data_IF_543815530902
#
_entry.id   IF_543815530902
#
_cell.length_a   1.000
_cell.length_b   1.000
_cell.length_c   1.000
_cell.angle_alpha   90.00
_cell.angle_beta   90.00
_cell.angle_gamma   90.00
#
_symmetry.space_group_name_H-M   'P 1'
#
loop_
_entity.id
_entity.type
_entity.pdbx_description
1 polymer ?
#
# COMPACT_ATOMS: atom_id res chain seq x y z
N UNK A 1 27.29 -12.10 -79.34
CA UNK A 1 27.47 -11.48 -77.48
C UNK A 1 26.18 -11.46 -76.95
N UNK A 2 24.98 -12.06 -77.13
CA UNK A 2 24.21 -11.86 -75.28
C UNK A 2 24.46 -10.95 -74.47
N UNK A 3 23.06 -10.18 -74.08
CA UNK A 3 22.86 -9.64 -73.32
C UNK A 3 21.32 -8.73 -73.73
N UNK A 4 20.35 -9.91 -73.80
CA UNK A 4 18.61 -8.93 -73.80
C UNK A 4 18.04 -9.57 -72.42
N UNK A 5 16.75 -9.23 -71.83
CA UNK A 5 16.29 -10.12 -70.74
C UNK A 5 16.31 -9.69 -69.07
N UNK A 6 16.69 -8.36 -68.39
CA UNK A 6 16.42 -8.37 -67.28
C UNK A 6 16.19 -6.53 -67.29
N UNK A 7 15.39 -6.26 -67.56
CA UNK A 7 14.79 -5.09 -67.05
C UNK A 7 13.32 -4.84 -66.81
N UNK A 8 12.11 -5.83 -66.44
CA UNK A 8 11.23 -4.96 -66.30
C UNK A 8 10.07 -5.92 -65.03
N UNK A 9 10.63 -6.82 -64.49
CA UNK A 9 9.85 -7.68 -63.58
C UNK A 9 10.19 -7.13 -62.16
N UNK A 10 11.07 -5.97 -61.69
CA UNK A 10 11.41 -5.71 -60.57
C UNK A 10 10.55 -4.24 -60.12
N UNK A 11 9.69 -3.84 -61.38
CA UNK A 11 8.58 -2.70 -61.05
C UNK A 11 7.48 -3.07 -60.56
N UNK A 12 7.25 -4.27 -60.69
CA UNK A 12 5.79 -4.38 -60.61
C UNK A 12 5.73 -5.00 -58.79
N UNK A 13 6.70 -5.54 -57.98
CA UNK A 13 6.82 -5.64 -56.45
C UNK A 13 6.43 -4.38 -55.83
N UNK A 14 6.68 -3.31 -56.87
CA UNK A 14 6.48 -1.96 -55.39
C UNK A 14 5.19 -1.39 -55.40
N UNK A 15 4.05 -1.78 -55.77
CA UNK A 15 2.76 -1.63 -56.04
C UNK A 15 1.71 -2.35 -55.25
N UNK A 16 2.18 -3.26 -54.23
CA UNK A 16 1.07 -3.92 -53.92
C UNK A 16 1.67 -3.90 -52.14
N UNK A 17 1.53 -2.73 -51.86
CA UNK A 17 1.39 -2.65 -50.23
C UNK A 17 0.68 -1.47 -49.79
N UNK A 18 -0.55 -0.71 -50.19
CA UNK A 18 -1.36 0.06 -49.54
C UNK A 18 -2.32 -0.52 -49.05
N UNK A 19 -2.55 -2.27 -48.15
CA UNK A 19 -3.45 -2.29 -47.39
C UNK A 19 -4.11 -1.20 -46.55
N UNK A 20 -5.12 -0.07 -47.02
CA UNK A 20 -5.84 0.78 -46.21
C UNK A 20 -6.15 -0.09 -45.14
N UNK A 21 -6.30 -0.84 -44.32
CA UNK A 21 -7.08 -1.37 -43.30
C UNK A 21 -8.03 -0.51 -42.60
N UNK A 22 -8.90 -0.37 -42.98
CA UNK A 22 -10.25 0.41 -43.08
C UNK A 22 -10.66 -0.76 -41.60
N UNK A 23 -10.06 -0.74 -40.33
CA UNK A 23 -10.62 -1.42 -39.65
C UNK A 23 -12.05 -1.31 -39.50
N UNK A 24 -12.88 -1.85 -39.68
CA UNK A 24 -14.46 -1.83 -39.61
C UNK A 24 -14.79 -2.19 -38.29
N UNK A 25 -13.90 -1.99 -37.23
CA UNK A 25 -13.49 -2.81 -35.34
C UNK A 25 -14.78 -1.29 -34.64
N UNK A 26 -14.58 -0.09 -36.37
CA UNK A 26 -15.44 0.72 -35.37
C UNK A 26 -16.84 1.44 -36.37
N UNK A 27 -17.55 0.60 -37.12
CA UNK A 27 -18.60 1.10 -37.31
C UNK A 27 -18.26 2.08 -38.39
N UNK A 28 -17.29 2.11 -39.23
CA UNK A 28 -17.04 3.88 -40.05
C UNK A 28 -16.63 4.67 -39.56
N UNK A 29 -16.77 5.08 -37.77
CA UNK A 29 -16.05 6.11 -37.42
C UNK A 29 -14.21 6.27 -37.59
N UNK A 30 -13.47 7.09 -38.10
CA UNK A 30 -12.71 7.54 -38.13
C UNK A 30 -11.95 7.26 -36.96
N UNK A 31 -10.75 6.56 -36.29
CA UNK A 31 -10.32 6.73 -35.09
C UNK A 31 -9.41 7.79 -35.23
N UNK A 32 -9.11 8.82 -35.68
CA UNK A 32 -8.86 10.22 -35.50
C UNK A 32 -10.14 10.81 -34.44
N UNK A 33 -11.28 10.61 -35.02
CA UNK A 33 -12.58 11.41 -34.40
C UNK A 33 -12.68 10.46 -33.21
N UNK A 34 -12.62 9.92 -32.27
CA UNK A 34 -12.64 8.84 -31.45
C UNK A 34 -11.29 9.56 -30.86
N UNK A 35 -10.28 9.42 -31.18
CA UNK A 35 -9.23 10.13 -30.16
C UNK A 35 -9.87 11.70 -30.13
N UNK A 36 -9.94 12.32 -30.76
CA UNK A 36 -10.18 13.38 -30.51
C UNK A 36 -11.50 14.10 -29.49
N UNK A 37 -12.30 13.23 -29.10
CA UNK A 37 -12.99 12.72 -28.52
C UNK A 37 -12.89 12.68 -26.99
N UNK A 38 -11.86 11.85 -26.66
CA UNK A 38 -11.59 11.36 -25.95
C UNK A 38 -9.82 11.69 -25.28
N UNK A 39 -9.06 12.19 -25.88
CA UNK A 39 -7.61 12.50 -25.53
C UNK A 39 -7.39 13.64 -24.75
N UNK A 40 -8.30 14.66 -24.28
CA UNK A 40 -7.93 15.58 -23.60
C UNK A 40 -9.49 15.61 -22.62
N UNK A 41 -10.14 14.68 -22.66
CA UNK A 41 -10.72 14.42 -21.48
C UNK A 41 -10.52 13.41 -20.68
N UNK A 42 -9.73 13.92 -19.69
CA UNK A 42 -9.53 13.35 -18.09
C UNK A 42 -10.73 13.37 -17.43
N UNK A 43 -10.99 12.18 -16.64
CA UNK A 43 -12.07 12.36 -15.70
C UNK A 43 -11.67 12.07 -14.20
N UNK A 44 -12.41 13.39 -13.56
CA UNK A 44 -12.59 13.45 -12.59
C UNK A 44 -12.82 12.15 -11.37
N UNK A 45 -12.01 11.87 -10.79
CA UNK A 45 -12.16 10.90 -10.03
C UNK A 45 -12.32 11.00 -8.40
N UNK A 46 -13.29 11.07 -7.47
CA UNK A 46 -13.47 11.59 -6.91
C UNK A 46 -13.80 10.16 -5.77
N UNK A 47 -12.51 10.22 -4.32
CA UNK A 47 -12.76 9.60 -3.34
C UNK A 47 -13.23 9.93 -2.31
N UNK A 48 -14.63 9.85 -1.70
CA UNK A 48 -15.08 9.89 -0.70
C UNK A 48 -14.83 8.94 0.77
N UNK A 49 -14.20 8.93 1.62
CA UNK A 49 -14.63 8.60 2.97
C UNK A 49 -14.80 9.14 3.82
N UNK A 50 -15.84 8.88 4.88
CA UNK A 50 -16.31 9.06 6.49
C UNK A 50 -15.52 9.03 6.93
N UNK A 51 -15.33 10.12 8.04
CA UNK A 51 -14.13 10.83 8.49
C UNK A 51 -13.36 10.43 9.07
N UNK A 52 -14.18 9.27 9.99
CA UNK A 52 -13.88 8.12 10.91
C UNK A 52 -12.68 7.09 9.86
N UNK A 53 -12.99 6.28 9.03
CA UNK A 53 -11.73 6.12 8.09
C UNK A 53 -11.33 6.55 7.23
N UNK A 54 -10.99 7.90 7.29
CA UNK A 54 -10.16 8.50 6.45
C UNK A 54 -9.34 9.06 7.68
N UNK A 55 -9.53 9.26 8.88
CA UNK A 55 -8.50 9.65 9.72
C UNK A 55 -7.95 8.32 10.58
N UNK A 56 -7.99 6.86 10.23
CA UNK A 56 -7.39 5.80 10.69
C UNK A 56 -6.65 5.60 9.18
N UNK A 57 -7.10 5.95 7.97
CA UNK A 57 -6.18 6.05 7.04
C UNK A 57 -4.17 6.97 7.05
N UNK A 58 -4.98 8.47 7.37
CA UNK A 58 -4.08 9.56 8.11
C UNK A 58 -3.25 8.45 9.10
N UNK A 59 -3.89 8.08 10.11
CA UNK A 59 -2.72 8.14 11.74
C UNK A 59 -2.06 6.83 11.37
N UNK A 60 -2.10 5.60 10.20
CA UNK A 60 -1.52 4.57 9.71
C UNK A 60 -0.28 5.24 9.00
N UNK A 61 -0.49 6.24 8.05
CA UNK A 61 0.28 7.14 7.43
C UNK A 61 1.74 7.71 8.82
N UNK A 62 0.88 8.42 9.35
CA UNK A 62 1.76 9.14 10.73
C UNK A 62 2.26 7.88 11.36
N UNK A 63 2.17 6.62 11.11
CA UNK A 63 2.92 6.21 12.24
C UNK A 63 3.78 5.10 11.18
N UNK A 64 3.61 5.08 10.31
CA UNK A 64 4.56 4.41 9.13
C UNK A 64 5.67 5.24 9.09
N UNK A 65 5.46 6.82 9.14
CA UNK A 65 6.95 7.88 9.11
C UNK A 65 7.32 7.68 10.48
N UNK A 66 6.43 8.07 11.87
CA UNK A 66 7.23 8.00 12.60
C UNK A 66 7.61 6.98 13.21
N UNK A 67 7.44 5.65 13.70
CA UNK A 67 8.27 4.21 13.90
C UNK A 67 8.80 3.40 13.14
N UNK A 68 9.15 4.23 11.88
CA UNK A 68 10.20 3.18 10.84
C UNK A 68 11.39 3.39 12.09
N UNK A 69 12.48 2.27 11.21
CA UNK A 69 13.82 2.07 11.78
C UNK A 69 14.46 3.35 11.96
N UNK A 70 14.01 4.16 10.65
CA UNK A 70 15.13 5.57 10.65
C UNK A 70 14.81 6.85 11.42
N UNK A 71 13.87 6.38 11.90
CA UNK A 71 13.24 7.71 12.31
C UNK A 71 12.87 7.67 13.84
N UNK A 72 12.54 6.49 14.72
CA UNK A 72 11.85 5.79 15.70
C UNK A 72 11.14 7.27 16.26
N UNK A 73 10.29 7.98 16.23
CA UNK A 73 9.84 8.68 16.71
C UNK A 73 8.69 8.39 17.86
N UNK A 74 9.12 8.93 18.75
CA UNK A 74 7.87 8.61 20.10
C UNK A 74 6.50 9.50 19.27
N UNK A 75 5.05 8.19 19.00
CA UNK A 75 3.93 8.75 19.16
C UNK A 75 2.94 7.53 19.88
N UNK A 76 2.63 8.58 20.82
CA UNK A 76 1.72 7.75 21.78
C UNK A 76 -0.14 7.36 20.79
N UNK A 77 -0.37 8.05 19.54
CA UNK A 77 -1.41 7.43 18.93
C UNK A 77 -1.25 6.78 18.51
N UNK A 78 0.12 5.78 17.90
CA UNK A 78 0.33 4.49 16.98
C UNK A 78 0.60 3.50 18.22
N UNK A 79 0.62 3.49 19.24
CA UNK A 79 0.79 2.79 20.48
C UNK A 79 -0.56 2.15 20.70
N UNK A 80 -1.30 2.67 20.48
CA UNK A 80 -2.72 3.33 21.11
C UNK A 80 -3.87 2.98 19.99
N UNK A 81 -3.30 3.01 18.35
CA UNK A 81 -3.80 2.40 17.48
C UNK A 81 -4.98 1.76 17.53
N UNK A 82 -6.05 0.82 16.47
CA UNK A 82 -6.85 0.34 16.71
C UNK A 82 -6.05 -1.32 16.42
N UNK A 83 -5.20 -1.32 15.66
CA UNK A 83 -4.14 -2.73 14.79
C UNK A 83 -3.39 -2.68 16.37
N UNK A 84 -3.48 -2.33 17.09
CA UNK A 84 -2.25 -2.63 18.39
C UNK A 84 -2.68 -3.44 19.33
N UNK A 85 -2.08 -4.79 19.21
CA UNK A 85 -2.26 -5.63 20.27
C UNK A 85 -1.02 -6.04 21.36
N UNK A 86 -0.90 -5.29 22.53
CA UNK A 86 -0.02 -5.83 23.87
C UNK A 86 0.11 -7.03 24.08
N UNK A 87 -0.96 -7.59 24.46
CA UNK A 87 -0.81 -9.10 24.49
C UNK A 87 0.02 -10.11 23.72
N UNK A 88 0.00 -9.93 22.06
CA UNK A 88 0.49 -10.50 21.06
C UNK A 88 1.64 -9.94 21.07
N UNK A 89 2.08 -8.53 20.78
CA UNK A 89 3.18 -7.56 20.87
C UNK A 89 3.93 -8.57 21.99
N UNK A 90 3.46 -8.19 23.43
CA UNK A 90 4.50 -9.36 24.50
C UNK A 90 4.86 -10.28 24.11
N UNK A 91 3.85 -11.14 23.58
CA UNK A 91 3.86 -12.71 23.21
C UNK A 91 5.10 -13.03 22.31
N UNK A 92 5.14 -11.76 21.35
CA UNK A 92 6.49 -12.56 19.88
C UNK A 92 7.47 -11.64 20.74
N UNK A 93 7.64 -10.96 21.94
CA UNK A 93 8.80 -10.63 22.89
C UNK A 93 9.36 -11.51 23.18
N UNK A 94 8.53 -12.58 23.69
CA UNK A 94 9.08 -13.20 24.73
C UNK A 94 9.65 -14.51 24.10
N UNK A 95 8.80 -14.73 23.13
CA UNK A 95 9.32 -16.11 21.94
C UNK A 95 10.79 -15.49 21.01
N UNK A 96 10.64 -14.12 20.31
CA UNK A 96 11.95 -13.97 20.05
C UNK A 96 12.94 -13.28 21.29
N UNK A 97 12.68 -13.88 22.26
CA UNK A 97 13.71 -13.68 23.75
C UNK A 97 14.52 -11.96 23.79
N UNK A 98 13.56 -11.06 23.29
CA UNK A 98 14.04 -9.66 23.77
C UNK A 98 13.91 -8.95 25.51
N UNK A 99 13.11 -10.27 25.74
CA UNK A 99 13.23 -10.13 27.95
C UNK A 99 14.57 -11.00 27.82
N UNK A 100 14.52 -10.25 29.48
CA UNK A 100 15.97 -10.98 29.81
C UNK A 100 15.08 -12.78 30.73
N UNK A 101 15.82 -13.33 31.10
CA UNK A 101 15.17 -14.26 31.86
C UNK A 101 14.31 -14.41 32.92
N UNK A 102 14.46 -13.17 33.51
CA UNK A 102 13.75 -13.07 35.00
C UNK A 102 12.97 -11.82 34.99
N UNK A 103 12.03 -11.66 34.31
CA UNK A 103 10.92 -10.86 33.82
C UNK A 103 9.92 -11.25 35.03
N UNK A 104 9.68 -10.25 36.08
CA UNK A 104 8.57 -10.67 37.22
C UNK A 104 7.26 -11.18 36.34
N UNK A 105 6.82 -12.40 37.36
CA UNK A 105 5.78 -12.82 36.90
C UNK A 105 4.59 -12.23 36.98
N UNK A 106 4.17 -11.01 37.35
CA UNK A 106 3.21 -10.31 37.12
C UNK A 106 2.88 -9.58 35.72
N UNK A 107 3.94 -9.14 35.20
CA UNK A 107 4.09 -8.78 33.89
C UNK A 107 3.37 -9.53 32.88
N UNK A 108 4.01 -11.21 33.15
CA UNK A 108 3.90 -11.80 32.17
C UNK A 108 2.09 -12.19 32.18
N UNK A 109 2.08 -12.48 33.70
CA UNK A 109 0.50 -12.66 33.58
C UNK A 109 -0.70 -11.50 33.04
N UNK A 110 -0.15 -10.07 33.11
CA UNK A 110 -1.24 -9.39 32.84
C UNK A 110 -0.87 -8.98 30.75
N UNK A 111 -0.15 -9.35 30.64
CA UNK A 111 0.35 -9.91 28.74
C UNK A 111 -0.61 -10.52 28.80
N UNK A 112 0.03 -12.15 29.14
CA UNK A 112 -1.49 -13.49 28.92
C UNK A 112 -2.55 -12.71 28.96
N UNK A 113 -3.31 -12.20 30.04
CA UNK A 113 -4.62 -12.15 30.46
C UNK A 113 -5.09 -10.54 29.04
N UNK A 114 -4.02 -9.72 28.63
CA UNK A 114 -4.18 -9.18 27.77
C UNK A 114 -4.68 -7.28 28.58
N UNK A 115 -4.60 -7.36 30.05
CA UNK A 115 -5.31 -6.27 30.70
C UNK A 115 -3.89 -5.36 31.21
N UNK A 116 -2.79 -5.44 30.31
CA UNK A 116 -1.23 -4.83 30.39
C UNK A 116 -1.80 -3.11 29.31
N UNK A 117 -1.31 -2.05 30.60
CA UNK A 117 -1.29 -0.35 29.85
C UNK A 117 0.13 -0.49 29.53
N UNK A 118 -0.07 0.49 27.98
CA UNK A 118 0.62 1.37 27.84
C UNK A 118 2.07 1.12 28.45
N UNK A 119 1.73 2.02 29.49
CA UNK A 119 2.63 2.73 30.29
C UNK A 119 3.07 1.79 31.32
N UNK A 120 2.36 0.55 31.88
CA UNK A 120 3.15 -0.81 32.10
C UNK A 120 3.74 -1.72 31.44
N UNK A 121 3.41 -1.28 30.11
CA UNK A 121 4.54 -2.33 29.11
C UNK A 121 5.55 -1.29 28.57
N UNK A 122 6.18 -0.21 28.43
CA UNK A 122 6.87 0.59 28.77
C UNK A 122 8.02 0.56 29.87
N UNK A 123 6.99 0.23 31.10
CA UNK A 123 8.15 0.30 32.21
C UNK A 123 8.66 -1.00 32.47
N UNK A 124 7.83 -2.67 31.98
CA UNK A 124 8.25 -3.51 31.34
C UNK A 124 9.59 -3.32 30.74
N UNK A 125 9.33 -2.90 29.58
CA UNK A 125 10.59 -3.16 28.71
C UNK A 125 11.82 -2.02 28.85
N UNK A 126 12.16 -1.25 29.44
CA UNK A 126 12.71 -0.72 30.33
C UNK A 126 13.39 -1.47 31.14
N UNK A 127 12.77 -1.99 31.78
CA UNK A 127 13.05 -2.73 33.33
C UNK A 127 13.92 -3.68 32.94
N UNK A 128 13.57 -4.24 31.67
CA UNK A 128 14.19 -5.93 30.92
C UNK A 128 14.36 -6.36 29.95
N UNK A 129 14.84 -5.01 29.31
CA UNK A 129 15.45 -5.03 28.37
C UNK A 129 16.41 -4.02 27.96
N UNK A 130 17.04 -3.80 27.13
CA UNK A 130 18.12 -2.81 26.20
C UNK A 130 17.44 -2.13 25.37
N UNK A 131 15.87 -2.45 24.73
CA UNK A 131 15.36 -1.56 23.74
C UNK A 131 14.34 -0.67 24.37
N UNK A 132 13.78 0.33 23.75
CA UNK A 132 12.85 1.13 23.60
C UNK A 132 11.39 0.85 23.25
N UNK A 133 10.47 1.38 24.04
CA UNK A 133 8.78 1.70 23.22
C UNK A 133 8.94 1.57 22.02
N UNK A 134 9.34 2.38 21.48
CA UNK A 134 9.69 3.22 20.07
C UNK A 134 10.25 1.54 19.21
N UNK A 135 11.45 1.13 19.58
CA UNK A 135 11.80 -0.13 19.04
C UNK A 135 11.22 -1.40 19.07
N UNK A 136 10.25 -1.74 19.70
CA UNK A 136 8.89 -1.98 20.17
C UNK A 136 8.16 -2.55 19.16
N UNK A 137 7.88 -0.85 19.14
CA UNK A 137 6.44 -0.77 18.19
C UNK A 137 6.82 -0.39 16.86
N UNK A 138 8.41 -0.53 16.27
CA UNK A 138 8.83 -0.17 15.27
C UNK A 138 8.82 -1.98 14.42
N UNK A 139 7.90 -2.16 13.35
CA UNK A 139 7.62 -3.37 12.25
C UNK A 139 9.06 -4.16 11.70
N UNK A 140 10.30 -3.10 11.60
CA UNK A 140 11.56 -3.59 11.62
C UNK A 140 11.94 -4.87 12.85
N UNK A 141 11.46 -4.58 13.67
CA UNK A 141 11.37 -5.41 14.57
C UNK A 141 10.87 -6.93 14.67
N UNK A 142 9.67 -7.09 13.81
CA UNK A 142 8.96 -8.21 13.92
C UNK A 142 7.73 -8.57 15.10
N UNK A 143 7.58 -7.31 15.67
CA UNK A 143 6.98 -7.44 17.06
C UNK A 143 5.13 -7.14 16.67
N UNK A 144 5.47 -5.69 15.97
CA UNK A 144 3.65 -4.89 15.60
C UNK A 144 4.04 -5.58 14.24
N UNK A 145 2.78 -5.83 13.67
CA UNK A 145 1.85 -5.90 12.53
C UNK A 145 1.64 -5.13 11.76
N UNK A 146 2.10 -4.71 10.47
CA UNK A 146 1.51 -3.09 9.90
C UNK A 146 -0.25 -4.00 9.51
N UNK A 147 -0.97 -2.88 9.56
CA UNK A 147 -2.34 -3.18 9.74
C UNK A 147 -2.53 -3.75 8.13
N UNK A 148 -3.59 -4.65 8.33
CA UNK A 148 -4.09 -5.49 6.85
C UNK A 148 -5.14 -4.87 6.24
N UNK A 149 -5.66 -5.48 5.16
CA UNK A 149 -6.44 -5.30 4.86
C UNK A 149 -8.15 -5.14 4.63
N UNK A 150 -8.07 -6.05 6.30
CA UNK A 150 -9.50 -5.94 7.12
C UNK A 150 -9.79 -4.88 7.85
N UNK A 151 -8.53 -4.48 8.53
CA UNK A 151 -8.54 -2.79 9.37
C UNK A 151 -9.01 -1.74 8.08
N UNK A 152 -8.65 -1.42 7.32
CA UNK A 152 -8.89 -0.82 6.05
C UNK A 152 -10.40 -1.20 5.28
N UNK A 153 -11.31 -2.01 5.67
CA UNK A 153 -12.42 -2.18 4.98
C UNK A 153 -13.91 -1.18 5.61
N UNK A 154 -13.69 -0.40 4.29
CA UNK A 154 -14.69 0.83 4.55
C UNK A 154 -16.15 0.44 3.98
N UNK A 155 -17.04 0.57 4.65
CA UNK A 155 -18.53 0.08 4.17
C UNK A 155 -19.39 1.14 3.22
N UNK A 156 -18.95 2.55 3.46
CA UNK A 156 -19.67 4.00 3.52
C UNK A 156 -18.92 4.52 1.98
N UNK A 157 -17.43 4.21 1.82
CA UNK A 157 -16.52 4.49 0.80
C UNK A 157 -17.66 5.38 -0.60
N UNK A 158 -17.58 6.25 -1.31
CA UNK A 158 -17.80 6.64 -2.29
C UNK A 158 -17.25 6.66 -3.69
N UNK A 159 -17.42 6.25 -4.55
CA UNK A 159 -16.46 6.78 -5.88
C UNK A 159 -17.26 7.53 -6.67
N UNK A 160 -16.95 8.93 -7.40
CA UNK A 160 -17.94 9.58 -8.27
C UNK A 160 -16.61 9.37 -9.14
N UNK A 161 -17.38 9.56 -10.51
CA UNK A 161 -16.69 9.87 -11.77
C UNK A 161 -17.06 11.06 -12.84
N UNK A 162 -16.43 12.04 -13.13
CA UNK A 162 -16.85 13.62 -13.92
C UNK A 162 -15.83 13.14 -14.75
N UNK A 163 -16.94 12.72 -16.22
CA UNK A 163 -16.18 12.86 -17.26
C UNK A 163 -17.10 14.60 -17.46
N UNK A 164 -15.61 15.56 -18.17
CA UNK A 164 -15.95 17.01 -18.99
C UNK A 164 -16.28 17.89 -17.85
N UNK A 165 -16.05 17.41 -16.50
CA UNK A 165 -15.96 19.45 -15.06
C UNK A 165 -17.62 19.38 -15.12
#
# INVERSE_FOLDING_TARGET
>A
MKFNNIKFSVLLSLFVSNTIAISDFFNGVKRAEIFEKTDFVLPIVRITLPEEDYNLLNLRYECERDINLTTLKRNDKCYTAPWVNLKEIGRKAFANKFFNRNVDPKYVEKINSGNITINEFETMIKTYTSYTLEQFFCPSYGLVEPPTQSEFKVNKAKMTFELNG
#
